data_IF_423729051798
#
_entry.id   IF_423729051798
#
_cell.length_a   1.000
_cell.length_b   1.000
_cell.length_c   1.000
_cell.angle_alpha   90.00
_cell.angle_beta   90.00
_cell.angle_gamma   90.00
#
_symmetry.space_group_name_H-M   'P 1'
#
loop_
_entity.id
_entity.type
_entity.pdbx_description
1 polymer ?
#
# COMPACT_ATOMS: atom_id res chain seq x y z
N UNK A 1 -2.25 -20.72 10.69
CA UNK A 1 -1.82 -19.48 12.19
C UNK A 1 -0.21 -19.95 11.98
N UNK A 2 0.94 -19.58 11.88
CA UNK A 2 1.58 -19.53 12.72
C UNK A 2 2.06 -19.47 13.72
N UNK A 3 2.81 -20.04 15.00
CA UNK A 3 2.62 -19.96 16.07
C UNK A 3 3.78 -18.22 16.40
N UNK A 4 3.41 -17.29 17.58
CA UNK A 4 3.83 -16.03 17.48
C UNK A 4 5.36 -16.17 17.81
N UNK A 5 6.15 -17.29 18.07
CA UNK A 5 7.43 -17.24 19.13
C UNK A 5 8.43 -18.28 18.32
N UNK A 6 8.33 -18.20 17.09
CA UNK A 6 9.71 -18.90 16.16
C UNK A 6 10.13 -17.89 15.35
N UNK A 7 11.19 -17.40 16.12
CA UNK A 7 12.23 -16.37 16.30
C UNK A 7 12.88 -16.50 14.69
N UNK A 8 12.99 -17.86 14.28
CA UNK A 8 13.62 -17.94 13.03
C UNK A 8 12.51 -17.57 11.80
N UNK A 9 11.70 -18.09 11.94
CA UNK A 9 10.14 -17.36 11.06
C UNK A 9 10.24 -15.99 10.90
N UNK A 10 10.04 -15.34 11.90
CA UNK A 10 9.74 -13.82 12.33
C UNK A 10 10.63 -12.80 12.05
N UNK A 11 11.99 -13.41 11.91
CA UNK A 11 13.09 -12.99 11.19
C UNK A 11 13.14 -12.24 9.90
N UNK A 12 12.23 -12.51 8.78
CA UNK A 12 12.27 -12.75 7.61
C UNK A 12 10.80 -12.00 7.56
N UNK A 13 9.84 -11.79 8.17
CA UNK A 13 8.52 -10.94 8.07
C UNK A 13 8.96 -9.68 8.88
N UNK A 14 9.73 -9.27 9.79
CA UNK A 14 10.21 -8.23 10.16
C UNK A 14 11.37 -7.68 9.22
N UNK A 15 12.12 -8.28 8.53
CA UNK A 15 12.67 -7.81 7.47
C UNK A 15 12.04 -7.16 6.58
N UNK A 16 11.16 -7.54 6.09
CA UNK A 16 9.86 -6.93 4.91
C UNK A 16 8.59 -6.25 5.20
N UNK A 17 8.64 -6.00 6.37
CA UNK A 17 7.14 -5.20 6.91
C UNK A 17 8.16 -4.02 7.54
N UNK A 18 9.34 -3.77 7.65
CA UNK A 18 10.02 -2.47 8.21
C UNK A 18 10.16 -1.58 6.99
N UNK A 19 10.70 -2.12 5.80
CA UNK A 19 10.63 -1.44 4.82
C UNK A 19 9.58 -0.73 3.83
N UNK A 20 8.46 -1.52 4.58
CA UNK A 20 6.59 -0.78 4.46
C UNK A 20 6.40 0.27 5.01
N UNK A 21 6.64 -0.13 6.36
CA UNK A 21 6.42 1.63 6.93
C UNK A 21 7.35 2.66 6.53
N UNK A 22 8.41 2.03 6.16
CA UNK A 22 9.65 3.56 5.52
C UNK A 22 9.06 4.43 4.52
N UNK A 23 8.29 3.46 3.79
CA UNK A 23 7.76 3.67 2.51
C UNK A 23 6.47 4.50 2.69
N UNK A 24 5.57 4.01 3.25
CA UNK A 24 3.94 4.33 3.88
C UNK A 24 4.61 6.30 4.00
N UNK A 25 5.66 6.32 5.35
CA UNK A 25 5.87 7.98 5.65
C UNK A 25 6.59 8.00 4.59
N UNK A 26 6.91 7.70 3.58
CA UNK A 26 7.69 8.48 2.78
C UNK A 26 6.44 9.15 1.31
N UNK A 27 5.49 8.00 0.92
CA UNK A 27 4.67 8.36 0.26
C UNK A 27 3.77 9.49 0.44
N UNK A 28 3.17 9.38 2.40
CA UNK A 28 2.85 10.27 3.45
C UNK A 28 3.06 12.07 3.18
N UNK A 29 4.69 11.86 3.52
CA UNK A 29 5.24 13.06 3.48
C UNK A 29 5.62 13.80 2.36
N UNK A 30 5.57 12.83 1.07
CA UNK A 30 5.80 13.41 -0.68
C UNK A 30 4.85 13.76 -0.84
N UNK A 31 3.34 13.13 -0.21
CA UNK A 31 2.14 13.71 -1.24
C UNK A 31 1.27 15.31 -0.52
N UNK A 32 2.04 14.91 0.90
CA UNK A 32 1.98 16.40 1.54
C UNK A 32 0.79 16.44 2.05
N UNK A 33 -0.36 15.02 2.33
CA UNK A 33 -1.53 14.77 2.73
C UNK A 33 -1.80 14.76 4.33
N UNK A 34 -2.64 15.04 5.11
CA UNK A 34 -2.70 15.05 6.73
C UNK A 34 -2.45 13.47 6.70
N UNK A 35 -2.29 13.08 8.45
CA UNK A 35 -1.71 11.68 9.05
C UNK A 35 -2.87 10.86 8.29
N UNK A 36 -4.16 11.74 9.14
CA UNK A 36 -5.40 10.85 8.45
C UNK A 36 -5.16 9.49 7.32
N UNK A 37 -4.46 9.57 6.49
CA UNK A 37 -4.15 8.92 4.87
C UNK A 37 -3.24 7.92 5.32
N UNK A 38 -2.56 7.88 6.44
CA UNK A 38 -1.84 6.56 6.79
C UNK A 38 -2.09 5.16 6.43
N UNK A 39 -3.04 4.61 6.22
CA UNK A 39 -4.00 3.67 6.13
C UNK A 39 -3.82 3.41 4.56
N UNK A 40 -4.10 4.53 3.59
CA UNK A 40 -4.41 4.67 2.43
C UNK A 40 -2.55 4.42 1.48
N UNK A 41 -1.65 4.85 2.47
CA UNK A 41 -0.79 5.31 2.46
C UNK A 41 0.15 4.14 2.53
N UNK A 42 -0.36 3.47 3.96
CA UNK A 42 0.12 2.27 3.95
C UNK A 42 0.20 1.06 2.96
N UNK A 43 -1.66 1.01 2.52
CA UNK A 43 -1.43 0.38 1.19
C UNK A 43 -1.60 0.00 -0.01
N UNK A 44 -1.34 1.70 -0.16
CA UNK A 44 0.11 2.01 -1.74
C UNK A 44 1.10 1.56 -1.55
N UNK A 45 1.92 1.72 -0.31
CA UNK A 45 3.38 0.81 0.18
C UNK A 45 3.42 -0.33 -0.21
N UNK A 46 2.81 -1.19 0.41
CA UNK A 46 2.72 -2.86 0.26
C UNK A 46 2.31 -3.30 -0.88
N UNK A 47 1.07 -2.36 -1.97
CA UNK A 47 0.84 -2.75 -3.55
C UNK A 47 2.26 -2.22 -4.09
N UNK A 48 2.67 -1.36 -4.23
CA UNK A 48 3.92 -1.14 -4.78
C UNK A 48 5.13 -2.40 -4.23
N UNK A 49 5.03 -2.19 -3.14
CA UNK A 49 6.44 -3.07 -2.89
C UNK A 49 6.05 -4.84 -3.44
N UNK A 50 5.19 -5.15 -3.16
CA UNK A 50 4.59 -6.29 -3.83
C UNK A 50 4.68 -6.59 -5.78
N UNK A 51 4.93 -5.16 -6.39
CA UNK A 51 4.45 -5.14 -7.81
C UNK A 51 5.65 -4.39 -7.89
N UNK A 52 6.76 -3.35 -7.48
CA UNK A 52 7.79 -3.06 -8.32
C UNK A 52 9.10 -4.50 -8.27
N UNK A 53 9.56 -5.02 -9.09
CA UNK A 53 10.74 -5.89 -9.20
C UNK A 53 11.74 -5.12 -8.42
N UNK A 54 12.39 -6.21 -7.41
CA UNK A 54 13.87 -5.63 -6.56
C UNK A 54 14.89 -6.48 -7.33
N UNK A 55 16.35 -6.18 -7.15
CA UNK A 55 17.35 -6.86 -7.50
C UNK A 55 17.98 -8.00 -6.41
N UNK A 56 17.29 -7.99 -5.39
CA UNK A 56 17.10 -8.92 -4.66
C UNK A 56 16.56 -10.24 -4.76
N UNK A 57 15.29 -10.21 -5.77
CA UNK A 57 14.13 -11.26 -6.59
C UNK A 57 14.88 -11.50 -7.95
N UNK A 58 16.01 -11.07 -8.30
CA UNK A 58 16.52 -11.13 -9.85
C UNK A 58 15.41 -10.67 -10.84
N UNK A 59 15.31 -8.99 -10.30
CA UNK A 59 14.71 -8.75 -11.07
C UNK A 59 12.95 -9.04 -11.41
N UNK A 60 12.47 -9.94 -10.58
CA UNK A 60 11.14 -10.10 -10.34
C UNK A 60 10.23 -10.09 -9.48
N UNK A 61 8.87 -9.49 -10.37
CA UNK A 61 8.07 -8.57 -9.56
C UNK A 61 7.28 -9.90 -8.18
N UNK A 62 7.21 -9.60 -6.70
CA UNK A 62 6.60 -10.68 -5.50
C UNK A 62 5.67 -11.12 -6.11
N UNK A 63 4.56 -10.30 -6.87
CA UNK A 63 3.60 -10.99 -7.19
C UNK A 63 3.55 -11.43 -8.65
N UNK A 64 4.33 -11.57 -9.16
CA UNK A 64 4.60 -12.32 -10.08
C UNK A 64 5.52 -13.67 -9.90
N UNK A 65 6.09 -13.65 -8.84
CA UNK A 65 6.32 -14.79 -8.66
C UNK A 65 5.61 -15.77 -7.92
N UNK A 66 4.52 -14.97 -7.55
CA UNK A 66 3.70 -15.74 -6.37
C UNK A 66 2.21 -16.05 -7.47
N UNK A 67 1.92 -15.46 -7.94
CA UNK A 67 0.98 -15.47 -8.99
C UNK A 67 1.40 -16.24 -10.33
N UNK A 68 2.66 -16.07 -10.87
CA UNK A 68 2.82 -16.51 -11.99
C UNK A 68 2.09 -15.57 -13.18
N UNK A 69 1.98 -14.23 -13.25
CA UNK A 69 1.05 -13.27 -13.78
C UNK A 69 2.21 -12.21 -13.71
N UNK A 70 2.13 -11.51 -14.90
CA UNK A 70 2.57 -10.16 -14.62
C UNK A 70 1.44 -8.84 -14.27
N UNK A 71 2.60 -8.15 -13.44
CA UNK A 71 1.59 -7.19 -12.54
C UNK A 71 0.84 -6.01 -13.26
N UNK A 72 -0.30 -6.21 -13.55
CA UNK A 72 -0.84 -4.95 -14.33
C UNK A 72 -0.87 -3.64 -14.05
N UNK A 73 -0.15 -2.74 -14.49
CA UNK A 73 0.20 -1.03 -13.68
C UNK A 73 -0.37 -0.10 -14.33
N UNK A 74 -1.05 -0.41 -15.91
CA UNK A 74 -1.74 0.62 -16.54
C UNK A 74 -2.70 1.70 -15.81
N UNK A 75 -3.21 1.42 -15.03
CA UNK A 75 -4.17 2.16 -14.07
C UNK A 75 -3.69 3.27 -13.05
N UNK A 76 -2.48 2.72 -12.09
CA UNK A 76 -2.04 2.95 -10.78
C UNK A 76 -2.15 4.71 -10.83
N UNK A 77 -3.22 5.43 -10.05
CA UNK A 77 -3.31 6.76 -10.46
C UNK A 77 -2.11 7.10 -8.92
N UNK A 78 -1.01 8.03 -8.95
CA UNK A 78 0.02 8.33 -7.89
C UNK A 78 -0.65 8.65 -6.61
N UNK A 79 -0.55 8.24 -5.63
CA UNK A 79 -0.94 8.29 -4.06
C UNK A 79 -1.13 10.40 -3.96
N UNK A 80 -2.38 10.53 -3.71
CA UNK A 80 -2.50 11.85 -3.37
C UNK A 80 -3.10 12.51 -5.26
N UNK A 81 -3.36 12.28 -5.46
CA UNK A 81 -4.48 12.45 -6.63
C UNK A 81 -5.22 13.00 -6.58
N UNK A 82 -5.75 14.34 -7.02
CA UNK A 82 -6.98 14.55 -6.68
C UNK A 82 -8.55 13.84 -7.18
N UNK A 83 -8.93 12.82 -6.03
CA UNK A 83 -10.42 12.81 -6.24
C UNK A 83 -11.54 13.55 -6.33
N UNK A 84 -12.60 13.58 -7.40
CA UNK A 84 -13.56 14.09 -7.66
C UNK A 84 -14.47 12.89 -6.02
N UNK A 85 -15.40 14.05 -5.09
CA UNK A 85 -16.35 13.18 -4.83
C UNK A 85 -17.57 13.45 -5.05
N UNK A 86 -18.04 13.08 -6.01
CA UNK A 86 -19.61 13.55 -6.24
C UNK A 86 -20.60 13.42 -4.91
N UNK A 87 -21.14 14.05 -3.77
CA UNK A 87 -21.87 13.84 -3.17
C UNK A 87 -23.39 13.93 -3.50
N UNK A 88 -24.22 12.59 -3.68
CA UNK A 88 -25.76 12.68 -4.25
C UNK A 88 -26.02 13.78 -3.29
N UNK A 89 -26.99 14.96 -4.07
CA UNK A 89 -27.71 16.01 -3.46
C UNK A 89 -28.76 15.06 -2.04
N UNK A 90 -29.00 14.36 -1.91
CA UNK A 90 -29.98 13.96 -0.51
C UNK A 90 -30.18 15.11 0.08
N UNK A 91 -31.48 15.30 -0.46
CA UNK A 91 -32.88 16.10 0.55
C UNK A 91 -32.27 16.34 1.64
N UNK A 92 -32.33 18.00 2.42
CA UNK A 92 -31.93 18.49 3.46
C UNK A 92 -33.86 18.32 4.31
N UNK A 93 -33.98 17.69 5.08
CA UNK A 93 -35.01 17.79 5.82
C UNK A 93 -34.73 17.78 6.73
N UNK A 94 -34.92 20.03 7.41
CA UNK A 94 -34.96 20.21 8.21
C UNK A 94 -36.11 19.37 9.30
N UNK A 95 -35.88 18.72 10.45
CA UNK A 95 -36.82 18.62 11.29
C UNK A 95 -36.27 18.93 12.83
N UNK A 96 -36.72 20.40 13.39
CA UNK A 96 -36.43 20.91 14.42
C UNK A 96 -35.44 21.39 15.17
#
# INVERSE_FOLDING_TARGET
MSPAETPQHNGFAKGENQPIWVKTRFILNHSKLPNAYWDESLSTATVLSNFVPTPSRTNKSPFSLWRGLSPWLKNNQTFGFQAIIAFQKGHREWKF
#
